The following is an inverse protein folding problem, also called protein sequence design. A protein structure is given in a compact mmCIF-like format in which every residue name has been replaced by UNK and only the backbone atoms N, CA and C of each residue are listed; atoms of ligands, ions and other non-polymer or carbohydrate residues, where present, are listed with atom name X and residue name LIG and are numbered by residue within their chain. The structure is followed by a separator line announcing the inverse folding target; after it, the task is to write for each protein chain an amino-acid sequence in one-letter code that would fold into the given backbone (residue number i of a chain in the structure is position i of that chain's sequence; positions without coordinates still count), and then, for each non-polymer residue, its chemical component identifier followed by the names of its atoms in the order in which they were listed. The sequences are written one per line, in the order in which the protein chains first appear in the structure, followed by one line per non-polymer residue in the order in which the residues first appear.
data_IF_361335242717
#
_entry.id   IF_361335242717
#
_cell.length_a   1.000
_cell.length_b   1.000
_cell.length_c   1.000
_cell.angle_alpha   90.00
_cell.angle_beta   90.00
_cell.angle_gamma   90.00
#
_symmetry.space_group_name_H-M   'P 1'
#
loop_
_entity.id
_entity.type
_entity.pdbx_description
1 polymer ?
#
# COMPACT_ATOMS: atom_id res chain seq x y z
N UNK A 1 -25.52 6.55 38.30
CA UNK A 1 -26.26 5.24 37.71
C UNK A 1 -27.52 5.99 38.53
N UNK A 2 -28.33 6.57 37.12
CA UNK A 2 -30.18 7.29 37.32
C UNK A 2 -30.73 6.24 38.04
N UNK A 3 -31.38 6.74 39.00
CA UNK A 3 -33.08 6.09 39.22
C UNK A 3 -33.95 7.34 39.06
N UNK A 4 -35.42 6.45 39.12
CA UNK A 4 -36.65 6.75 38.88
C UNK A 4 -37.41 6.75 39.63
N UNK A 5 -37.21 7.08 41.17
CA UNK A 5 -38.06 6.60 42.22
C UNK A 5 -39.77 7.18 42.01
N UNK A 6 -40.10 8.24 41.73
CA UNK A 6 -41.44 9.16 41.56
C UNK A 6 -41.83 8.17 40.63
N UNK A 7 -43.21 7.39 40.97
CA UNK A 7 -43.75 6.71 39.74
C UNK A 7 -44.77 7.42 38.97
N UNK A 8 -45.23 8.86 39.49
CA UNK A 8 -46.11 10.05 38.65
C UNK A 8 -45.34 10.37 37.78
N UNK A 9 -44.01 10.89 37.78
CA UNK A 9 -43.02 11.56 36.78
C UNK A 9 -41.95 10.69 36.18
N UNK A 10 -41.83 9.21 36.37
CA UNK A 10 -40.64 8.59 36.10
C UNK A 10 -40.80 8.71 34.30
N UNK A 11 -41.88 8.19 33.58
CA UNK A 11 -41.69 7.86 32.50
C UNK A 11 -41.65 9.11 31.73
N UNK A 12 -41.89 11.00 32.32
CA UNK A 12 -41.59 11.86 31.79
C UNK A 12 -39.73 12.17 32.55
N UNK A 13 -39.45 11.51 33.00
CA UNK A 13 -37.60 11.70 33.83
C UNK A 13 -37.25 11.13 32.77
N UNK A 14 -37.49 9.83 32.74
CA UNK A 14 -36.55 8.48 31.54
C UNK A 14 -36.86 9.04 30.32
N UNK A 15 -37.66 9.83 29.53
CA UNK A 15 -37.61 10.75 28.67
C UNK A 15 -36.73 11.41 28.73
N UNK A 16 -36.52 12.16 29.53
CA UNK A 16 -35.92 13.60 29.22
C UNK A 16 -34.21 13.71 29.51
N UNK A 17 -33.55 12.43 30.51
CA UNK A 17 -33.04 11.31 30.33
C UNK A 17 -31.91 11.02 29.06
N UNK A 18 -33.05 10.16 28.64
CA UNK A 18 -32.82 9.47 27.22
C UNK A 18 -32.48 10.44 26.44
N UNK A 19 -33.06 12.01 26.40
CA UNK A 19 -33.17 12.91 25.06
C UNK A 19 -31.78 13.88 25.50
N UNK A 20 -31.80 14.31 26.97
CA UNK A 20 -30.69 14.46 27.69
C UNK A 20 -29.18 14.05 26.87
N UNK A 21 -29.14 12.65 27.08
CA UNK A 21 -28.12 11.60 26.80
C UNK A 21 -27.91 11.24 25.52
N UNK A 22 -28.90 11.54 24.24
CA UNK A 22 -28.91 11.41 23.18
C UNK A 22 -28.34 12.43 22.45
N UNK A 23 -28.94 13.47 23.15
CA UNK A 23 -28.37 15.43 23.12
C UNK A 23 -26.98 15.57 23.13
N UNK A 24 -26.44 15.18 24.21
CA UNK A 24 -24.67 14.94 24.57
C UNK A 24 -23.93 13.88 23.75
N UNK A 25 -23.91 12.57 23.15
CA UNK A 25 -23.79 12.27 22.53
C UNK A 25 -23.42 12.37 21.27
N UNK A 26 -24.72 13.34 20.65
CA UNK A 26 -24.99 14.06 19.50
C UNK A 26 -23.71 15.18 19.06
N UNK A 27 -23.22 15.59 20.28
CA UNK A 27 -22.51 16.72 20.71
C UNK A 27 -20.96 16.13 20.59
N UNK A 28 -20.75 15.34 21.49
CA UNK A 28 -19.81 14.65 21.88
C UNK A 28 -19.09 13.59 19.85
N UNK A 29 -19.96 13.94 19.30
CA UNK A 29 -19.95 12.77 17.92
C UNK A 29 -19.41 14.19 16.99
N UNK A 30 -20.27 15.06 17.05
CA UNK A 30 -19.93 16.40 16.38
C UNK A 30 -18.52 17.02 16.40
N UNK A 31 -18.53 17.04 17.66
CA UNK A 31 -17.17 17.30 18.39
C UNK A 31 -15.85 16.41 17.54
N UNK A 32 -15.81 15.46 17.31
CA UNK A 32 -15.04 14.56 17.15
C UNK A 32 -15.27 14.56 15.41
N UNK A 33 -15.91 14.35 15.11
CA UNK A 33 -16.51 14.46 13.57
C UNK A 33 -15.52 15.55 13.09
N UNK A 34 -15.80 17.44 13.46
CA UNK A 34 -15.36 18.30 13.33
C UNK A 34 -14.17 18.36 13.39
N UNK A 35 -13.33 17.90 14.40
CA UNK A 35 -12.30 17.81 14.83
C UNK A 35 -10.84 17.56 13.66
N UNK A 36 -10.18 18.64 13.34
CA UNK A 36 -9.06 18.73 12.83
C UNK A 36 -8.25 17.77 12.03
N UNK A 37 -7.89 16.63 13.49
CA UNK A 37 -7.29 15.30 13.49
C UNK A 37 -8.33 14.32 12.82
N UNK A 38 -9.09 14.61 12.97
CA UNK A 38 -10.54 13.05 12.00
C UNK A 38 -10.58 14.18 10.87
N UNK A 39 -10.39 15.15 10.51
CA UNK A 39 -10.80 15.85 9.16
C UNK A 39 -9.53 15.60 8.15
N UNK A 40 -8.38 15.38 8.91
CA UNK A 40 -7.09 15.20 8.12
C UNK A 40 -7.11 13.81 8.02
N UNK A 41 -7.46 12.93 9.09
CA UNK A 41 -7.17 11.33 9.14
C UNK A 41 -8.27 10.89 8.14
N UNK A 42 -9.61 11.58 7.83
CA UNK A 42 -10.33 11.09 6.13
C UNK A 42 -9.89 11.20 5.05
N UNK A 43 -8.98 12.47 5.12
CA UNK A 43 -8.72 13.18 4.19
C UNK A 43 -7.76 11.99 3.26
N UNK A 44 -6.48 11.31 4.25
CA UNK A 44 -6.15 10.65 3.85
C UNK A 44 -6.51 9.39 3.93
N UNK A 45 -7.65 8.53 4.35
CA UNK A 45 -8.32 7.68 3.78
C UNK A 45 -8.71 7.40 2.78
N UNK A 46 -9.32 8.65 2.06
CA UNK A 46 -9.89 9.49 0.71
C UNK A 46 -9.05 9.20 -0.18
N UNK A 47 -7.61 9.85 -0.13
CA UNK A 47 -6.23 9.76 -1.20
C UNK A 47 -5.52 8.42 -1.48
N UNK A 48 -5.63 7.16 -0.22
CA UNK A 48 -4.95 6.45 -0.21
C UNK A 48 -5.73 4.76 0.01
N UNK A 49 -6.83 5.11 -0.48
CA UNK A 49 -7.68 4.07 -0.33
C UNK A 49 -7.43 2.81 -0.85
N UNK A 50 -7.02 2.63 -1.99
CA UNK A 50 -6.14 1.25 -2.25
C UNK A 50 -4.83 0.90 -1.23
N UNK A 51 -4.59 1.06 -0.55
CA UNK A 51 -3.42 1.14 0.61
C UNK A 51 -3.95 0.60 1.82
N UNK A 52 -3.53 0.17 2.54
CA UNK A 52 -3.90 -0.41 4.27
C UNK A 52 -4.17 0.83 5.08
N UNK A 53 -5.33 1.25 6.07
CA UNK A 53 -4.99 2.24 6.78
C UNK A 53 -4.26 2.61 7.62
N UNK A 54 -3.07 1.56 7.81
CA UNK A 54 -1.74 2.18 8.55
C UNK A 54 -0.36 2.22 7.14
N UNK A 55 -0.85 1.50 6.62
CA UNK A 55 0.27 2.59 5.25
C UNK A 55 -0.50 3.41 4.22
N UNK A 56 -1.46 4.49 4.30
CA UNK A 56 -2.01 5.16 4.30
C UNK A 56 -1.65 6.45 5.58
N UNK A 57 -1.55 5.93 6.77
CA UNK A 57 -0.92 6.80 7.47
C UNK A 57 0.26 6.87 7.56
N UNK A 58 1.50 5.90 7.25
CA UNK A 58 2.88 5.99 6.92
C UNK A 58 2.75 6.77 5.91
N UNK A 59 2.28 6.62 4.88
CA UNK A 59 2.29 7.68 3.39
C UNK A 59 2.44 8.77 3.55
N UNK A 60 1.28 9.43 4.52
CA UNK A 60 0.83 10.49 4.88
C UNK A 60 1.55 11.64 5.73
N UNK A 61 2.30 10.68 7.03
CA UNK A 61 3.34 11.05 7.96
C UNK A 61 4.82 11.59 6.99
N UNK A 62 4.95 10.62 6.45
CA UNK A 62 6.62 10.84 5.27
C UNK A 62 6.69 11.76 4.47
N UNK A 63 5.60 11.59 3.46
CA UNK A 63 5.00 12.74 2.69
C UNK A 63 3.77 12.97 2.88
N UNK A 64 3.80 14.63 3.81
CA UNK A 64 2.27 14.86 3.53
C UNK A 64 1.27 15.51 2.28
N UNK A 65 1.92 15.72 1.59
CA UNK A 65 1.56 16.48 0.43
C UNK A 65 1.39 14.77 -1.08
N UNK A 66 1.94 13.55 -0.74
CA UNK A 66 1.68 12.79 -1.37
C UNK A 66 0.63 12.56 -2.36
N UNK A 67 0.18 12.30 -3.32
CA UNK A 67 -0.73 11.99 -4.18
C UNK A 67 -1.49 10.74 -4.93
N UNK A 68 -0.09 10.65 -4.88
CA UNK A 68 -0.17 9.20 -6.24
C UNK A 68 1.18 8.37 -5.32
N UNK A 69 1.02 7.47 -4.64
CA UNK A 69 2.78 6.08 -4.54
C UNK A 69 2.73 5.30 -4.96
N UNK A 70 3.46 4.70 -5.82
CA UNK A 70 3.94 3.01 -6.49
C UNK A 70 5.34 3.07 -6.01
N UNK A 71 5.66 1.86 -6.63
CA UNK A 71 7.12 1.30 -6.34
C UNK A 71 8.25 1.71 -7.24
N UNK A 72 9.35 1.67 -7.26
CA UNK A 72 10.45 2.64 -8.29
C UNK A 72 10.41 1.69 -9.66
N UNK A 73 10.09 0.67 -9.40
CA UNK A 73 9.90 -0.38 -10.50
C UNK A 73 8.43 0.03 -11.25
N UNK A 74 7.11 0.19 -10.81
CA UNK A 74 5.97 0.68 -11.25
C UNK A 74 6.16 1.88 -12.05
N UNK A 75 7.03 2.73 -11.17
CA UNK A 75 7.05 4.28 -12.45
C UNK A 75 7.93 3.91 -13.28
N UNK A 76 8.50 2.92 -13.60
CA UNK A 76 9.26 3.17 -15.24
C UNK A 76 8.10 2.10 -15.80
N UNK A 77 8.13 0.82 -15.50
CA UNK A 77 6.82 0.01 -16.45
C UNK A 77 5.82 0.47 -16.79
N UNK A 78 5.23 1.28 -15.90
CA UNK A 78 3.21 1.80 -16.13
C UNK A 78 3.46 3.11 -16.12
N UNK A 79 4.26 4.06 -16.01
CA UNK A 79 4.05 5.00 -16.17
C UNK A 79 4.96 6.13 -16.85
N UNK A 80 6.16 5.07 -17.37
CA UNK A 80 7.57 5.89 -18.20
C UNK A 80 8.01 6.76 -17.36
N UNK A 81 8.01 6.69 -16.33
CA UNK A 81 8.49 7.85 -15.03
C UNK A 81 10.01 7.61 -14.23
N UNK A 82 10.40 8.17 -14.01
CA UNK A 82 11.92 8.00 -13.23
C UNK A 82 12.22 8.68 -11.59
N UNK A 83 12.74 7.99 -10.86
CA UNK A 83 12.56 8.60 -9.52
C UNK A 83 13.62 9.70 -9.67
N UNK A 84 13.89 10.80 -9.16
CA UNK A 84 14.71 11.61 -9.32
C UNK A 84 16.08 11.28 -8.38
N UNK A 85 17.14 11.81 -8.84
CA UNK A 85 18.47 11.28 -7.94
C UNK A 85 18.52 11.95 -6.44
N UNK A 86 18.39 11.53 -5.33
CA UNK A 86 18.83 11.98 -3.95
C UNK A 86 16.93 12.05 -3.18
N UNK A 87 16.09 11.49 -3.95
CA UNK A 87 14.71 11.84 -3.60
C UNK A 87 14.72 10.34 -2.50
N UNK A 88 14.21 11.10 -1.15
CA UNK A 88 13.89 9.63 0.30
C UNK A 88 13.05 9.21 -0.15
N UNK A 89 12.66 8.09 -0.04
CA UNK A 89 11.88 6.59 -0.19
C UNK A 89 10.79 6.73 0.53
N UNK A 90 9.38 6.86 0.46
CA UNK A 90 8.50 6.71 1.40
C UNK A 90 8.48 4.78 2.27
N UNK A 91 8.27 4.50 3.66
CA UNK A 91 8.21 3.42 3.85
C UNK A 91 6.77 2.85 4.29
N UNK A 92 6.37 1.71 3.61
CA UNK A 92 5.37 1.06 3.65
C UNK A 92 5.50 0.01 3.93
N UNK A 93 4.48 -1.07 4.53
CA UNK A 93 4.76 -2.40 4.80
C UNK A 93 3.87 -3.10 3.78
N UNK A 94 5.02 -4.22 2.79
CA UNK A 94 4.21 -4.97 2.38
C UNK A 94 4.02 -6.47 2.58
N UNK A 95 2.99 -7.20 1.90
CA UNK A 95 2.94 -8.34 2.49
C UNK A 95 3.99 -9.37 1.62
N UNK A 96 5.03 -10.15 2.32
CA UNK A 96 5.77 -11.50 1.60
C UNK A 96 4.76 -12.44 1.50
N UNK A 97 4.33 -13.01 0.00
CA UNK A 97 3.63 -14.32 0.03
C UNK A 97 4.35 -15.12 -0.81
N UNK A 98 4.00 -16.55 -0.70
CA UNK A 98 4.47 -17.35 -0.80
C UNK A 98 3.18 -18.85 -1.15
N UNK A 99 3.69 -19.66 -2.00
CA UNK A 99 3.05 -20.95 -2.76
C UNK A 99 3.68 -21.79 -0.99
N UNK A 100 2.41 -22.15 -0.28
CA UNK A 100 2.11 -23.35 0.98
C UNK A 100 1.95 -24.44 0.65
N UNK A 101 2.43 -25.51 0.55
CA UNK A 101 1.03 -26.68 1.16
C UNK A 101 -0.07 -26.64 1.81
N UNK A 102 -1.37 -27.10 1.10
CA UNK A 102 -2.42 -27.10 1.34
C UNK A 102 -2.33 -27.80 3.10
N UNK A 103 -1.55 -28.99 2.90
CA UNK A 103 -1.48 -29.64 4.40
C UNK A 103 -1.11 -29.11 5.03
N UNK A 104 0.21 -28.85 5.35
CA UNK A 104 1.21 -28.94 6.57
C UNK A 104 1.50 -27.12 6.40
N UNK A 105 0.94 -26.48 5.40
CA UNK A 105 1.34 -24.56 5.49
C UNK A 105 2.56 -24.70 5.28
N UNK A 106 3.38 -25.24 5.11
CA UNK A 106 5.01 -25.02 5.49
C UNK A 106 5.31 -24.42 3.28
N UNK A 107 6.32 -23.90 3.02
CA UNK A 107 6.85 -22.99 2.06
C UNK A 107 7.57 -24.15 1.78
N UNK A 108 7.45 -24.44 0.23
CA UNK A 108 8.41 -25.69 -0.27
C UNK A 108 10.07 -25.79 0.14
N UNK A 109 10.63 -24.54 0.67
CA UNK A 109 11.91 -24.92 1.33
C UNK A 109 11.69 -25.54 2.93
N UNK A 110 10.42 -25.81 3.06
CA UNK A 110 10.21 -26.46 4.90
C UNK A 110 8.91 -27.69 4.98
N UNK A 111 9.02 -27.95 3.62
CA UNK A 111 7.94 -28.90 3.17
C UNK A 111 8.92 -30.40 3.88
N UNK A 112 8.27 -30.74 4.70
CA UNK A 112 8.53 -32.18 5.32
C UNK A 112 8.45 -33.28 4.02
N UNK A 113 9.10 -34.41 3.79
CA UNK A 113 9.02 -35.11 3.03
C UNK A 113 8.37 -36.11 3.01
N UNK A 114 8.25 -36.82 4.35
CA UNK A 114 6.75 -37.36 4.99
C UNK A 114 5.66 -36.64 5.13
N UNK A 115 5.16 -35.26 4.46
CA UNK A 115 3.71 -34.77 4.45
C UNK A 115 3.06 -35.44 3.35
N UNK A 116 1.81 -35.87 4.27
CA UNK A 116 0.89 -36.55 3.58
C UNK A 116 -0.14 -35.61 2.29
N UNK A 117 1.03 -34.41 1.68
CA UNK A 117 -0.43 -33.78 0.59
C UNK A 117 -0.32 -34.58 -0.85
N UNK A 118 0.31 -36.07 -0.66
CA UNK A 118 -0.22 -37.35 -1.69
C UNK A 118 0.44 -36.76 -2.94
N UNK A 119 1.37 -35.99 -4.04
CA UNK A 119 1.30 -35.88 -4.95
C UNK A 119 1.01 -34.71 -5.71
N UNK A 120 0.17 -33.38 -4.29
CA UNK A 120 -0.46 -32.21 -4.94
C UNK A 120 0.78 -31.19 -5.98
N UNK A 121 0.78 -31.51 -6.98
CA UNK A 121 2.09 -30.27 -7.92
C UNK A 121 2.59 -28.84 -7.25
N UNK A 122 3.46 -28.49 -7.17
CA UNK A 122 3.79 -27.54 -6.41
C UNK A 122 3.20 -26.35 -7.19
N UNK A 123 2.56 -26.36 -8.53
CA UNK A 123 1.65 -25.49 -8.85
C UNK A 123 0.06 -25.31 -8.79
N UNK A 124 -0.18 -26.02 -8.04
CA UNK A 124 -1.76 -26.19 -7.22
C UNK A 124 -1.47 -25.90 -5.91
N UNK A 125 -0.04 -25.34 -5.28
CA UNK A 125 -0.52 -24.75 -3.88
C UNK A 125 -1.10 -23.08 -3.46
N UNK A 126 -1.42 -23.59 -2.92
CA UNK A 126 -2.23 -21.80 -2.61
C UNK A 126 -1.11 -20.97 -2.44
N UNK A 127 -1.13 -19.81 -2.33
CA UNK A 127 -0.85 -18.62 -1.57
C UNK A 127 -1.11 -18.30 -0.44
N UNK A 128 -0.06 -18.23 0.46
CA UNK A 128 -0.37 -17.24 2.04
C UNK A 128 0.48 -16.57 1.44
N UNK A 129 0.42 -15.43 3.07
CA UNK A 129 0.51 -14.55 3.68
C UNK A 129 1.47 -15.04 4.60
N UNK A 130 2.98 -14.97 4.47
CA UNK A 130 3.81 -15.10 5.73
C UNK A 130 4.29 -14.25 6.41
N UNK A 131 4.53 -13.08 5.91
CA UNK A 131 4.91 -12.14 7.17
C UNK A 131 4.84 -10.44 6.07
N UNK A 132 5.34 -9.34 6.81
CA UNK A 132 5.70 -8.29 6.20
C UNK A 132 6.91 -8.08 6.23
N UNK A 133 7.66 -7.24 5.05
CA UNK A 133 8.82 -6.29 4.85
C UNK A 133 8.30 -5.05 4.88
N UNK A 134 9.01 -3.91 5.32
CA UNK A 134 9.35 -2.34 4.61
C UNK A 134 10.08 -2.83 3.28
N UNK A 135 9.11 -2.44 2.32
CA UNK A 135 9.37 -1.57 0.92
C UNK A 135 9.62 -0.22 0.72
N UNK A 136 10.19 -0.22 -0.01
CA UNK A 136 10.18 1.80 -0.73
C UNK A 136 9.11 2.19 -1.45
N UNK A 137 8.40 3.16 -1.67
CA UNK A 137 7.79 3.81 -2.47
C UNK A 137 8.09 4.75 -2.94
N UNK A 138 7.46 5.53 -3.54
CA UNK A 138 7.77 6.78 -3.91
C UNK A 138 6.20 7.94 -4.54
N UNK A 139 6.60 9.17 -4.61
CA UNK A 139 5.17 9.74 -4.65
C UNK A 139 5.74 10.59 -6.21
N UNK A 140 4.41 10.68 -6.80
CA UNK A 140 4.54 11.38 -8.27
C UNK A 140 5.47 12.21 -8.13
N UNK A 141 5.49 13.32 -7.40
CA UNK A 141 6.35 14.32 -7.24
C UNK A 141 7.35 14.41 -7.44
N UNK A 142 8.11 13.12 -6.74
CA UNK A 142 9.08 12.58 -6.38
C UNK A 142 9.72 11.84 -8.03
N UNK A 143 9.07 12.19 -8.94
CA UNK A 143 9.08 11.58 -10.57
C UNK A 143 9.57 12.76 -11.20
N UNK A 144 10.50 12.05 -12.37
CA UNK A 144 10.56 13.15 -14.10
C UNK A 144 10.21 12.08 -14.79
N UNK A 145 9.35 12.64 -15.81
CA UNK A 145 9.34 11.52 -17.33
C UNK A 145 10.46 11.33 -17.80
N UNK A 146 10.19 10.72 -18.83
CA UNK A 146 11.74 10.26 -19.73
C UNK A 146 12.18 11.16 -20.42
N UNK A 147 11.18 12.24 -20.94
CA UNK A 147 11.54 13.46 -21.88
C UNK A 147 12.06 14.48 -20.72
N UNK A 148 12.02 14.83 -19.56
CA UNK A 148 12.65 15.50 -18.65
C UNK A 148 14.56 15.09 -18.51
N UNK A 149 14.72 13.67 -18.29
CA UNK A 149 15.79 12.93 -17.59
C UNK A 149 16.96 13.71 -19.04
N UNK A 150 17.76 14.55 -18.71
CA UNK A 150 18.18 14.96 -19.79
C UNK A 150 19.63 14.18 -18.84
N UNK A 151 20.17 13.03 -19.40
CA UNK A 151 21.51 12.02 -18.62
C UNK A 151 22.28 13.50 -18.94
N UNK A 152 23.38 13.13 -17.94
CA UNK A 152 24.32 14.01 -17.86
C UNK A 152 25.04 12.91 -19.17
N UNK A 153 25.85 13.75 -20.36
CA UNK A 153 26.34 13.43 -21.24
C UNK A 153 27.69 13.40 -20.75
N UNK A 154 28.14 11.46 -20.07
CA UNK A 154 29.20 11.52 -19.74
C UNK A 154 30.14 11.89 -21.30
N UNK A 155 31.09 12.59 -21.62
CA UNK A 155 31.97 12.57 -22.50
C UNK A 155 32.79 11.70 -22.50
N UNK A 156 32.82 10.43 -22.73
CA UNK A 156 33.39 9.18 -23.23
C UNK A 156 34.46 9.92 -24.20
N UNK A 157 35.89 9.98 -23.63
CA UNK A 157 36.79 9.97 -24.74
C UNK A 157 36.65 8.79 -25.75
N UNK A 158 36.45 8.86 -27.21
CA UNK A 158 36.43 8.03 -27.87
C UNK A 158 37.78 7.65 -28.68
N UNK A 159 38.70 6.72 -28.08
CA UNK A 159 39.48 6.08 -28.66
C UNK A 159 38.70 5.16 -29.74
N UNK A 160 38.73 5.41 -30.85
CA UNK A 160 38.16 4.56 -32.13
C UNK A 160 39.14 3.19 -32.37
N UNK A 161 38.25 2.02 -32.25
CA UNK A 161 38.67 0.74 -32.44
C UNK A 161 38.45 0.13 -33.82
N UNK A 162 39.01 -0.40 -34.81
CA UNK A 162 38.69 -0.31 -36.44
C UNK A 162 37.66 -1.37 -36.47
N UNK A 163 37.42 -1.40 -37.88
CA UNK A 163 36.21 -2.30 -38.03
C UNK A 163 36.42 -3.47 -37.97
N UNK A 164 34.97 -4.23 -37.91
CA UNK A 164 34.38 -5.25 -39.16
C UNK A 164 33.28 -5.94 -38.25
N UNK A 165 32.26 -5.58 -39.86
CA UNK A 165 31.26 -6.01 -39.54
C UNK A 165 30.24 -7.39 -39.12
N UNK A 166 29.12 -7.42 -38.49
CA UNK A 166 28.68 -8.65 -38.94
C UNK A 166 27.15 -8.53 -38.05
N UNK A 167 26.00 -8.25 -38.58
CA UNK A 167 24.37 -8.52 -38.17
C UNK A 167 24.39 -10.20 -37.90
N UNK A 168 23.60 -10.32 -36.74
CA UNK A 168 22.77 -11.38 -36.80
C UNK A 168 21.06 -10.95 -36.20
N UNK A 169 20.01 -10.82 -36.79
CA UNK A 169 18.46 -11.00 -36.37
C UNK A 169 18.05 -11.80 -35.75
N UNK A 170 17.30 -12.17 -35.00
CA UNK A 170 16.27 -12.66 -34.70
C UNK A 170 14.76 -12.30 -34.14
N UNK A 171 13.53 -12.24 -35.15
CA UNK A 171 12.07 -11.93 -34.77
C UNK A 171 11.52 -13.41 -34.05
N UNK A 172 10.78 -13.04 -33.03
CA UNK A 172 9.24 -13.97 -33.15
C UNK A 172 8.33 -13.76 -32.63
N UNK A 173 7.24 -14.17 -33.44
CA UNK A 173 6.00 -13.71 -33.42
C UNK A 173 5.04 -14.34 -32.08
N UNK A 174 3.88 -13.33 -32.45
CA UNK A 174 3.14 -13.82 -31.60
C UNK A 174 2.34 -14.76 -32.06
N UNK A 175 1.31 -15.69 -31.04
CA UNK A 175 0.39 -16.72 -31.19
C UNK A 175 -0.45 -16.88 -29.72
N UNK A 176 -1.63 -16.38 -30.76
CA UNK A 176 -3.76 -16.49 -29.98
C UNK A 176 -3.58 -16.86 -28.43
#
# INVERSE_FOLDING_TARGET
MVSFDNRETRDDEMQTTAEEWISDLIADTEDAHNSEAFQQWLDIQRRFHDYSTQNSLLIALQCPHATHVAGYRTWQDEFDRQVSKGKSAIWIWAPITAKTCPVCGETKSRHDDECTSDGVPYDDWSTALLSFKSVPVFDVSQTESEASSTKPQTSTIRRSPPHSHTAVTASVTSVS
#
